data_IF_616070558236
#
_entry.id   IF_616070558236
#
_cell.length_a   1.000
_cell.length_b   1.000
_cell.length_c   1.000
_cell.angle_alpha   90.00
_cell.angle_beta   90.00
_cell.angle_gamma   90.00
#
_symmetry.space_group_name_H-M   'P 1'
#
loop_
_entity.id
_entity.type
_entity.pdbx_description
1 polymer ?
#
# COMPACT_ATOMS: atom_id res chain seq x y z
N UNK A 1 12.09 -89.53 22.72
CA UNK A 1 12.70 -88.57 23.75
C UNK A 1 11.52 -87.91 24.75
N UNK A 2 12.24 -88.30 25.96
CA UNK A 2 11.32 -87.75 27.04
C UNK A 2 10.17 -86.54 26.76
N UNK A 3 8.96 -85.95 27.31
CA UNK A 3 8.26 -86.53 28.54
C UNK A 3 7.86 -85.05 28.72
N UNK A 4 6.93 -84.76 28.86
CA UNK A 4 6.23 -83.60 29.94
C UNK A 4 6.16 -83.91 31.18
N UNK A 5 5.80 -83.12 32.67
CA UNK A 5 4.48 -82.54 32.57
C UNK A 5 3.68 -81.25 32.90
N UNK A 6 2.29 -81.15 33.12
CA UNK A 6 1.47 -81.24 33.93
C UNK A 6 0.98 -80.30 35.42
N UNK A 7 0.42 -79.24 35.21
CA UNK A 7 -1.05 -78.94 35.85
C UNK A 7 -0.89 -78.51 37.50
N UNK A 8 -2.09 -77.67 38.26
CA UNK A 8 -3.01 -77.62 38.22
C UNK A 8 -3.60 -76.86 39.80
N UNK A 9 -4.50 -75.85 39.28
CA UNK A 9 -5.22 -75.40 40.91
C UNK A 9 -5.05 -74.75 41.86
N UNK A 10 -5.66 -74.18 42.58
CA UNK A 10 -6.97 -73.54 43.16
C UNK A 10 -7.49 -72.45 44.08
N UNK A 11 -8.80 -72.05 43.70
CA UNK A 11 -10.00 -71.78 44.65
C UNK A 11 -9.89 -69.92 44.89
N UNK A 12 -10.56 -69.48 45.49
CA UNK A 12 -12.36 -70.02 45.13
C UNK A 12 -13.15 -68.05 45.55
N UNK A 13 -13.84 -68.09 44.69
CA UNK A 13 -15.47 -67.38 45.35
C UNK A 13 -15.52 -66.30 46.08
N UNK A 14 -16.06 -64.95 46.34
CA UNK A 14 -17.60 -65.33 45.62
C UNK A 14 -18.20 -64.23 46.11
N UNK A 15 -19.15 -63.54 44.70
CA UNK A 15 -20.70 -62.25 44.93
C UNK A 15 -21.65 -62.77 46.07
N UNK A 16 -22.31 -61.80 46.94
CA UNK A 16 -23.32 -61.11 45.55
C UNK A 16 -23.88 -60.05 46.13
N UNK A 17 -24.23 -58.99 45.45
CA UNK A 17 -25.35 -58.50 45.20
C UNK A 17 -26.19 -57.80 46.45
N UNK A 18 -26.41 -56.23 46.72
CA UNK A 18 -28.13 -56.10 45.83
C UNK A 18 -27.90 -54.55 46.18
N UNK A 19 -29.04 -53.70 45.17
CA UNK A 19 -29.49 -52.55 44.94
C UNK A 19 -30.33 -52.39 45.79
N UNK A 20 -30.56 -51.27 46.05
CA UNK A 20 -32.69 -51.19 46.02
C UNK A 20 -32.28 -49.49 45.01
N UNK A 21 -33.74 -49.36 44.30
CA UNK A 21 -34.68 -48.55 43.20
C UNK A 21 -35.33 -47.59 43.82
N UNK A 22 -34.81 -46.77 42.94
CA UNK A 22 -36.06 -45.41 42.20
C UNK A 22 -36.11 -44.60 43.24
N UNK A 23 -36.97 -43.24 42.93
CA UNK A 23 -37.64 -42.58 42.74
C UNK A 23 -37.31 -41.01 41.82
N UNK A 24 -38.30 -40.88 40.70
CA UNK A 24 -38.47 -39.29 40.45
C UNK A 24 -37.34 -38.45 39.94
N UNK A 25 -37.40 -37.94 39.03
CA UNK A 25 -37.15 -36.78 38.68
C UNK A 25 -37.10 -35.98 36.82
N UNK A 26 -37.61 -35.60 36.72
CA UNK A 26 -37.71 -34.93 34.81
C UNK A 26 -37.14 -33.54 35.37
N UNK A 27 -36.21 -32.99 34.63
CA UNK A 27 -36.14 -31.47 34.43
C UNK A 27 -34.88 -30.74 33.57
N UNK A 28 -35.33 -30.58 32.50
CA UNK A 28 -34.64 -29.93 31.63
C UNK A 28 -34.23 -28.35 32.57
N UNK A 29 -33.11 -28.53 32.37
CA UNK A 29 -31.76 -27.14 32.33
C UNK A 29 -31.17 -26.84 30.98
N UNK A 30 -31.26 -26.06 30.07
CA UNK A 30 -31.50 -24.88 30.61
C UNK A 30 -30.08 -24.03 30.59
N UNK A 31 -29.59 -23.96 29.27
CA UNK A 31 -28.33 -22.57 28.99
C UNK A 31 -28.60 -21.44 29.37
N UNK A 32 -28.28 -21.38 30.54
CA UNK A 32 -27.86 -19.64 30.91
C UNK A 32 -27.75 -20.35 32.47
N UNK A 33 -26.22 -19.92 32.61
CA UNK A 33 -25.26 -19.32 34.06
C UNK A 33 -23.97 -19.14 33.79
N UNK A 34 -24.05 -18.60 32.35
CA UNK A 34 -22.31 -18.26 32.60
C UNK A 34 -22.01 -16.95 32.01
N UNK A 35 -22.94 -15.83 32.64
CA UNK A 35 -22.13 -14.32 32.53
C UNK A 35 -22.12 -14.30 33.97
N UNK A 36 -21.29 -13.00 33.61
CA UNK A 36 -20.66 -12.43 35.22
C UNK A 36 -19.64 -12.87 35.66
N UNK A 37 -18.77 -13.22 35.13
CA UNK A 37 -17.33 -13.43 35.83
C UNK A 37 -15.94 -12.81 34.38
N UNK A 38 -15.96 -11.82 33.89
CA UNK A 38 -14.95 -10.80 33.33
C UNK A 38 -15.36 -9.85 33.01
N UNK A 39 -15.21 -8.57 33.76
CA UNK A 39 -15.02 -7.56 34.07
C UNK A 39 -14.07 -6.99 34.57
N UNK A 40 -12.57 -5.86 34.02
CA UNK A 40 -11.35 -5.84 34.39
C UNK A 40 -10.08 -6.55 34.57
N UNK A 41 -9.49 -6.50 33.09
CA UNK A 41 -8.50 -6.49 32.55
C UNK A 41 -8.35 -5.35 31.43
N UNK A 42 -7.77 -3.74 31.51
CA UNK A 42 -7.74 -3.02 30.72
C UNK A 42 -6.95 -3.84 29.63
N UNK A 43 -7.66 -4.59 28.56
CA UNK A 43 -7.33 -4.44 27.41
C UNK A 43 -7.25 -3.72 26.64
N UNK A 44 -5.74 -3.01 25.93
CA UNK A 44 -5.42 -2.29 24.49
C UNK A 44 -5.92 -3.42 23.57
N UNK A 45 -7.06 -3.85 23.07
CA UNK A 45 -7.59 -4.56 21.80
C UNK A 45 -6.54 -3.63 21.05
N UNK A 46 -5.80 -4.21 19.79
CA UNK A 46 -5.46 -3.64 18.74
C UNK A 46 -6.36 -3.37 17.57
N UNK A 47 -7.20 -2.54 17.25
CA UNK A 47 -7.84 -2.14 16.75
C UNK A 47 -8.11 -2.97 15.18
N UNK A 48 -9.84 -3.66 15.52
CA UNK A 48 -9.84 -4.60 13.91
C UNK A 48 -9.91 -4.49 12.71
N UNK A 49 -8.75 -4.94 11.88
CA UNK A 49 -8.80 -4.76 10.85
C UNK A 49 -10.17 -4.26 9.85
N UNK A 50 -10.14 -3.74 8.47
CA UNK A 50 -11.11 -3.70 7.60
C UNK A 50 -11.44 -4.88 6.89
N UNK A 51 -12.62 -5.17 6.60
CA UNK A 51 -13.43 -6.48 5.62
C UNK A 51 -12.48 -5.67 4.32
N UNK A 52 -11.43 -6.84 3.67
CA UNK A 52 -11.10 -6.57 2.57
C UNK A 52 -11.93 -5.59 1.24
N UNK A 53 -13.17 -6.12 1.15
CA UNK A 53 -14.03 -5.95 0.27
C UNK A 53 -14.48 -4.20 0.55
N UNK A 54 -14.25 -3.61 1.54
CA UNK A 54 -14.79 -2.27 2.35
C UNK A 54 -13.50 -1.38 2.54
N UNK A 55 -11.96 -1.99 2.19
CA UNK A 55 -10.97 -1.56 2.75
C UNK A 55 -10.44 -0.57 1.51
N UNK A 56 -9.79 0.33 1.72
CA UNK A 56 -8.68 0.90 0.77
C UNK A 56 -7.23 0.34 0.56
N UNK A 57 -7.37 -0.36 -0.15
CA UNK A 57 -5.99 -1.42 -0.52
C UNK A 57 -4.77 -1.01 -1.20
N UNK A 58 -3.73 -0.70 -0.10
CA UNK A 58 -2.85 -0.46 -0.14
C UNK A 58 -1.57 -1.59 -0.50
N UNK A 59 -1.34 -1.97 -1.34
CA UNK A 59 0.00 -2.93 -1.33
C UNK A 59 1.53 -2.29 -1.58
N UNK A 60 2.37 -2.78 -0.59
CA UNK A 60 3.74 -2.18 -0.51
C UNK A 60 4.70 -3.41 -0.54
N UNK A 61 6.08 -3.16 -1.73
CA UNK A 61 6.79 -4.62 -1.79
C UNK A 61 7.38 -4.19 -0.32
N UNK A 62 8.10 -5.23 0.16
CA UNK A 62 9.17 -5.29 1.09
C UNK A 62 10.57 -4.22 0.82
N UNK A 63 10.55 -4.23 -0.57
CA UNK A 63 12.18 -3.54 -0.95
C UNK A 63 11.63 -2.08 -0.72
N UNK A 64 10.35 -1.59 -0.53
CA UNK A 64 10.70 -0.27 -0.51
C UNK A 64 9.85 0.15 0.86
N UNK A 65 9.36 -0.79 1.86
CA UNK A 65 8.84 -0.39 3.20
C UNK A 65 10.13 -0.70 3.95
N UNK A 66 10.93 -1.28 3.78
CA UNK A 66 12.09 -1.13 4.23
C UNK A 66 13.47 -1.93 3.22
N UNK A 67 14.61 -0.92 4.06
CA UNK A 67 16.24 -1.33 3.78
C UNK A 67 16.43 -2.53 3.74
N UNK A 68 16.36 -3.28 2.18
CA UNK A 68 16.72 -4.52 2.17
C UNK A 68 18.00 -4.85 1.36
N UNK A 69 18.88 -3.92 0.68
CA UNK A 69 19.97 -3.79 -0.31
C UNK A 69 21.31 -4.55 0.30
N UNK A 70 21.44 -4.70 1.55
CA UNK A 70 22.53 -5.70 1.74
C UNK A 70 22.03 -7.43 1.55
N UNK A 71 21.03 -7.75 1.93
CA UNK A 71 20.31 -8.75 1.95
C UNK A 71 19.75 -9.45 0.18
N UNK A 72 19.39 -8.07 -0.62
CA UNK A 72 19.54 -8.23 -2.23
C UNK A 72 21.07 -8.76 -2.65
N UNK A 73 21.96 -7.95 -2.37
CA UNK A 73 23.30 -8.26 -2.29
C UNK A 73 23.95 -9.36 -2.41
N UNK A 74 23.31 -10.11 -1.10
CA UNK A 74 23.73 -11.74 -0.68
C UNK A 74 22.95 -12.36 -1.52
N UNK A 75 21.60 -12.18 -2.05
CA UNK A 75 20.94 -12.86 -2.92
C UNK A 75 21.51 -12.96 -4.84
N UNK A 76 22.01 -11.81 -5.03
CA UNK A 76 22.49 -11.57 -6.24
C UNK A 76 23.64 -12.17 -6.50
N UNK A 77 24.68 -12.23 -4.94
CA UNK A 77 26.37 -12.41 -5.10
C UNK A 77 26.24 -14.29 -5.19
N UNK A 78 25.30 -14.47 -4.33
CA UNK A 78 26.19 -15.88 -3.14
C UNK A 78 24.67 -16.81 -3.55
N UNK A 79 23.25 -16.68 -4.13
CA UNK A 79 22.59 -17.29 -4.65
C UNK A 79 21.21 -17.18 -3.44
N UNK A 80 20.30 -18.45 -4.19
CA UNK A 80 19.03 -18.43 -3.17
C UNK A 80 19.32 -19.07 -1.31
N UNK A 81 20.51 -20.25 -1.62
CA UNK A 81 20.44 -20.72 -0.43
C UNK A 81 21.17 -20.19 0.62
N UNK A 82 22.40 -19.39 0.61
CA UNK A 82 22.98 -18.32 1.72
C UNK A 82 22.36 -17.37 1.95
N UNK A 83 21.30 -16.71 0.65
CA UNK A 83 20.10 -15.68 0.83
C UNK A 83 19.45 -15.89 2.06
N UNK A 84 18.56 -17.50 1.84
CA UNK A 84 17.99 -17.76 2.90
C UNK A 84 18.41 -17.99 4.53
N UNK A 85 20.20 -18.57 4.77
CA UNK A 85 20.73 -18.71 5.44
C UNK A 85 21.07 -17.20 6.04
N UNK A 86 21.19 -16.29 5.73
CA UNK A 86 21.46 -15.05 6.08
C UNK A 86 20.13 -14.58 6.84
N UNK A 87 19.12 -14.35 6.12
CA UNK A 87 17.78 -14.38 6.73
C UNK A 87 17.67 -14.86 7.94
N UNK A 88 17.92 -16.38 8.06
CA UNK A 88 17.09 -16.92 9.57
C UNK A 88 18.47 -16.71 10.67
N UNK A 89 19.77 -16.38 9.98
CA UNK A 89 20.48 -15.87 10.86
C UNK A 89 20.34 -14.42 11.91
N UNK A 90 19.71 -13.53 10.69
CA UNK A 90 19.53 -12.37 11.18
C UNK A 90 17.92 -12.26 11.82
N UNK A 91 17.28 -13.31 11.66
CA UNK A 91 15.50 -12.99 11.93
C UNK A 91 15.21 -12.20 12.92
N UNK A 92 16.24 -12.14 13.90
CA UNK A 92 15.35 -10.73 15.31
C UNK A 92 16.38 -9.51 15.06
N UNK A 93 16.79 -9.41 13.87
CA UNK A 93 17.64 -7.91 13.77
C UNK A 93 16.47 -7.06 12.79
N UNK A 94 15.87 -6.40 13.07
CA UNK A 94 14.85 -5.75 12.21
C UNK A 94 15.26 -4.66 11.13
N UNK A 95 14.44 -4.76 9.35
CA UNK A 95 15.02 -3.85 8.78
C UNK A 95 14.68 -2.21 9.70
N UNK A 96 15.87 -1.52 8.96
CA UNK A 96 15.46 -0.28 8.87
C UNK A 96 14.31 0.35 8.28
N UNK A 97 13.96 1.61 8.28
CA UNK A 97 12.79 2.00 7.84
C UNK A 97 13.17 2.40 5.91
N UNK A 98 12.10 1.84 4.83
CA UNK A 98 12.27 2.25 3.63
C UNK A 98 11.79 3.63 3.29
N UNK A 99 11.30 4.30 1.78
CA UNK A 99 10.98 5.23 1.69
C UNK A 99 9.52 5.06 1.62
N UNK A 100 8.79 3.90 1.72
CA UNK A 100 7.25 4.13 2.03
C UNK A 100 7.04 3.66 3.32
N UNK A 101 7.79 3.87 3.95
CA UNK A 101 7.66 3.70 5.89
C UNK A 101 6.70 5.38 6.37
N UNK A 102 7.17 6.16 5.78
CA UNK A 102 6.48 7.51 6.41
C UNK A 102 5.25 7.09 5.64
N UNK A 103 4.83 7.27 4.58
CA UNK A 103 3.74 6.67 4.08
C UNK A 103 2.55 5.82 4.70
N UNK A 104 3.48 4.76 4.98
CA UNK A 104 2.48 3.92 6.45
C UNK A 104 2.34 4.55 7.26
N UNK A 105 2.91 5.13 8.11
CA UNK A 105 2.69 6.07 9.08
C UNK A 105 1.79 6.66 8.89
N UNK A 106 1.72 7.68 7.56
CA UNK A 106 0.93 8.50 7.69
C UNK A 106 -0.99 7.99 7.54
N UNK A 107 -0.73 7.12 6.63
CA UNK A 107 -1.80 6.13 6.55
C UNK A 107 -2.39 5.62 7.62
N UNK A 108 -1.74 5.05 8.55
CA UNK A 108 -2.05 5.01 9.85
C UNK A 108 -2.86 5.67 10.59
N UNK A 109 -1.92 7.08 10.69
CA UNK A 109 -2.45 8.29 11.30
C UNK A 109 -3.60 9.02 11.04
N UNK A 110 -4.35 8.59 9.52
CA UNK A 110 -5.65 8.79 9.29
C UNK A 110 -6.69 8.13 9.28
N UNK A 111 -6.28 6.58 9.30
CA UNK A 111 -7.23 5.38 9.77
C UNK A 111 -7.64 6.27 11.30
N UNK A 112 -6.72 5.95 11.71
CA UNK A 112 -6.58 6.21 13.72
C UNK A 112 -7.81 7.83 13.44
N UNK A 113 -7.99 8.76 12.95
CA UNK A 113 -9.10 9.46 12.98
C UNK A 113 -10.45 9.30 12.47
N UNK A 114 -10.22 8.22 11.34
CA UNK A 114 -11.42 7.96 11.04
C UNK A 114 -12.34 7.08 11.82
N UNK A 115 -11.45 6.38 12.34
CA UNK A 115 -12.18 5.32 13.44
C UNK A 115 -12.06 6.23 14.94
N UNK A 116 -11.99 7.34 15.35
CA UNK A 116 -12.15 8.21 16.13
C UNK A 116 -13.96 8.63 15.83
N UNK A 117 -14.10 9.47 14.40
CA UNK A 117 -15.12 9.89 13.63
C UNK A 117 -15.90 9.12 13.59
N UNK A 118 -15.51 7.49 13.35
CA UNK A 118 -16.48 6.40 13.03
C UNK A 118 -16.21 5.22 13.45
N UNK A 119 -16.45 5.19 14.50
CA UNK A 119 -16.03 3.93 14.98
C UNK A 119 -16.06 2.59 14.32
N UNK A 120 -17.43 2.42 13.56
CA UNK A 120 -18.00 1.32 12.87
C UNK A 120 -17.49 0.84 11.77
N UNK A 121 -16.83 1.88 11.23
CA UNK A 121 -16.24 2.28 9.55
C UNK A 121 -15.17 1.09 9.10
N UNK A 122 -15.48 0.58 8.36
CA UNK A 122 -14.41 -0.44 7.58
C UNK A 122 -14.19 -0.06 6.84
N UNK A 123 -14.35 1.15 5.85
CA UNK A 123 -13.45 2.23 4.52
C UNK A 123 -12.71 2.47 5.56
N UNK A 124 -11.40 2.00 5.67
CA UNK A 124 -10.12 2.57 6.04
C UNK A 124 -9.02 1.99 5.38
N UNK A 125 -8.08 2.47 5.48
CA UNK A 125 -6.33 1.93 4.39
C UNK A 125 -6.33 0.26 4.98
N UNK A 126 -6.13 -0.16 4.34
CA UNK A 126 -5.17 -1.39 4.40
C UNK A 126 -3.92 -1.78 3.66
N UNK A 127 -3.34 -2.16 4.72
CA UNK A 127 -2.01 -2.24 3.69
C UNK A 127 -1.47 -4.00 3.89
N UNK A 128 -1.42 -3.88 2.94
CA UNK A 128 -0.68 -5.26 2.39
C UNK A 128 0.74 -5.48 1.66
N UNK A 129 1.77 -5.93 2.67
CA UNK A 129 2.75 -6.17 2.52
C UNK A 129 2.80 -7.24 1.06
N UNK A 130 3.80 -7.53 0.11
CA UNK A 130 4.11 -8.35 -1.03
C UNK A 130 5.76 -8.61 -0.77
N UNK A 131 6.20 -9.52 -0.94
CA UNK A 131 7.30 -9.78 -1.39
C UNK A 131 7.34 -10.67 -1.75
N UNK A 132 8.38 -11.23 -2.54
CA UNK A 132 8.78 -12.13 -3.85
C UNK A 132 9.66 -13.31 -3.65
N UNK A 133 10.31 -13.05 -2.13
CA UNK A 133 10.91 -14.23 -1.21
C UNK A 133 10.06 -15.46 -0.80
N UNK A 134 10.89 -16.43 -0.62
CA UNK A 134 10.41 -17.93 0.34
C UNK A 134 9.91 -17.32 1.61
N UNK A 135 8.79 -18.22 1.68
CA UNK A 135 8.43 -18.27 3.20
C UNK A 135 8.85 -17.94 4.25
N UNK A 136 10.36 -18.96 4.01
CA UNK A 136 10.90 -18.43 5.44
C UNK A 136 12.13 -17.29 5.59
N UNK A 137 12.08 -16.36 4.85
CA UNK A 137 12.44 -14.96 5.47
C UNK A 137 11.05 -14.23 5.70
N UNK A 138 9.27 -14.72 6.31
CA UNK A 138 9.01 -14.06 6.36
C UNK A 138 8.53 -13.41 7.94
N UNK A 139 9.33 -14.49 8.96
CA UNK A 139 9.79 -14.48 10.04
C UNK A 139 10.68 -12.80 10.41
N UNK A 140 11.49 -13.09 9.74
CA UNK A 140 12.23 -11.39 10.26
C UNK A 140 11.44 -9.87 9.65
N UNK A 141 10.36 -10.34 8.55
CA UNK A 141 9.73 -9.37 8.49
C UNK A 141 8.12 -9.06 8.88
N UNK A 142 7.89 -10.27 9.93
CA UNK A 142 6.84 -10.18 10.90
C UNK A 142 7.84 -9.56 12.14
N UNK A 143 8.94 -9.73 12.33
CA UNK A 143 9.39 -9.45 13.44
C UNK A 143 9.93 -7.74 13.55
N UNK A 144 10.49 -7.25 11.91
CA UNK A 144 10.50 -5.94 11.89
C UNK A 144 8.75 -5.32 11.79
N UNK A 145 8.09 -5.76 11.08
CA UNK A 145 6.14 -5.20 11.55
C UNK A 145 6.36 -5.12 12.57
N UNK A 146 6.56 -5.77 13.80
CA UNK A 146 6.25 -6.20 14.98
C UNK A 146 7.39 -4.88 15.85
N UNK A 147 8.42 -4.92 15.41
CA UNK A 147 9.62 -4.04 16.43
C UNK A 147 8.91 -2.42 16.40
N UNK A 148 8.42 -2.01 14.33
CA UNK A 148 8.39 -0.74 14.32
C UNK A 148 6.76 -0.52 14.69
N UNK A 149 5.65 -1.19 15.22
CA UNK A 149 4.45 -1.66 15.47
C UNK A 149 4.21 -1.05 14.50
N UNK A 150 4.06 -1.53 12.95
CA UNK A 150 3.06 -1.42 11.93
C UNK A 150 1.54 -1.98 12.20
N UNK A 151 0.86 -1.30 11.64
CA UNK A 151 -0.80 -2.13 11.07
C UNK A 151 -0.98 -2.71 9.95
N UNK A 152 0.32 -3.80 10.07
CA UNK A 152 0.32 -4.46 8.80
C UNK A 152 -0.15 -6.22 9.10
N UNK A 153 -1.28 -6.63 8.98
CA UNK A 153 -1.97 -8.00 9.52
C UNK A 153 -1.81 -8.39 7.73
N UNK A 154 -1.97 -8.15 7.01
CA UNK A 154 -1.86 -8.79 5.46
C UNK A 154 -0.07 -8.81 4.96
N UNK A 155 0.05 -10.37 4.46
CA UNK A 155 1.08 -10.13 4.04
C UNK A 155 1.11 -11.52 2.33
N UNK A 156 1.73 -11.12 1.68
CA UNK A 156 1.81 -11.75 0.28
C UNK A 156 3.29 -12.13 0.57
N UNK A 157 3.39 -13.69 0.02
CA UNK A 157 5.33 -14.41 -0.15
C UNK A 157 4.40 -15.25 -1.31
N UNK A 158 4.87 -14.83 -2.64
CA UNK A 158 5.35 -15.10 -3.72
C UNK A 158 6.07 -16.71 -4.67
N UNK A 159 7.05 -16.67 -3.31
CA UNK A 159 8.05 -17.25 -3.48
C UNK A 159 8.72 -17.00 -5.08
N UNK A 160 9.13 -16.07 -5.47
CA UNK A 160 9.79 -15.17 -7.09
C UNK A 160 8.41 -15.73 -8.08
N UNK A 161 7.11 -15.61 -7.72
CA UNK A 161 6.13 -15.81 -8.45
C UNK A 161 5.33 -14.47 -8.88
N UNK A 162 4.53 -14.12 -10.13
CA UNK A 162 4.10 -12.54 -10.39
C UNK A 162 3.02 -12.57 -9.26
N UNK A 163 3.15 -11.21 -8.14
CA UNK A 163 1.83 -11.08 -7.27
C UNK A 163 0.74 -10.04 -7.76
N UNK A 164 0.83 -10.12 -9.19
CA UNK A 164 -0.40 -9.24 -9.93
C UNK A 164 -1.91 -10.27 -9.84
N UNK A 165 -1.80 -11.47 -9.63
CA UNK A 165 -3.27 -12.26 -9.48
C UNK A 165 -3.67 -11.97 -8.55
N UNK A 166 -2.54 -12.11 -7.49
CA UNK A 166 -3.02 -11.23 -5.78
C UNK A 166 -3.02 -9.95 -5.23
N UNK A 167 -2.70 -9.33 -6.42
CA UNK A 167 -3.00 -7.91 -6.44
C UNK A 167 -4.27 -7.38 -6.93
N UNK A 168 -4.89 -7.86 -8.30
CA UNK A 168 -6.15 -8.15 -8.55
C UNK A 168 -7.30 -8.60 -7.63
N UNK A 169 -7.09 -9.94 -6.88
CA UNK A 169 -8.04 -10.33 -5.78
C UNK A 169 -8.32 -9.92 -4.84
N UNK A 170 -7.19 -8.83 -4.20
CA UNK A 170 -7.14 -7.99 -3.24
C UNK A 170 -8.22 -6.90 -3.38
N UNK A 171 -8.43 -6.29 -4.69
CA UNK A 171 -9.05 -5.14 -5.38
C UNK A 171 -7.95 -4.10 -5.12
N UNK A 172 -6.72 -4.23 -5.37
CA UNK A 172 -5.69 -3.13 -5.00
C UNK A 172 -5.93 -2.10 -5.91
N UNK A 173 -5.84 -0.70 -4.46
CA UNK A 173 -6.29 0.76 -5.28
C UNK A 173 -4.84 1.35 -5.48
N UNK A 174 -3.89 0.65 -4.66
CA UNK A 174 -2.47 1.35 -5.32
C UNK A 174 -1.59 0.35 -4.90
N UNK A 175 -0.48 0.08 -5.91
CA UNK A 175 0.84 -0.86 -5.63
C UNK A 175 2.07 -0.09 -5.62
N UNK A 176 2.86 -0.43 -4.64
CA UNK A 176 4.21 0.12 -4.84
C UNK A 176 5.19 -0.82 -4.24
N UNK A 177 6.10 -0.21 -5.46
CA UNK A 177 7.26 -1.37 -6.05
C UNK A 177 8.47 -0.47 -6.17
N UNK A 178 9.67 -1.67 -5.73
CA UNK A 178 10.84 -1.46 -5.71
C UNK A 178 11.51 -1.70 -7.59
N UNK A 179 10.58 -2.86 -7.81
CA UNK A 179 10.71 -3.57 -9.38
C UNK A 179 9.76 -2.85 -10.27
N UNK A 180 10.46 -2.23 -11.31
CA UNK A 180 9.84 -1.66 -12.54
C UNK A 180 9.02 -2.85 -13.16
N UNK A 181 9.47 -3.85 -13.44
CA UNK A 181 8.69 -4.82 -14.46
C UNK A 181 7.80 -5.39 -13.84
N UNK A 182 7.48 -5.32 -12.40
CA UNK A 182 6.46 -5.84 -11.69
C UNK A 182 5.28 -4.67 -11.61
N UNK A 183 5.63 -3.55 -11.75
CA UNK A 183 4.52 -2.29 -11.49
C UNK A 183 4.12 -2.13 -13.33
N UNK A 184 4.92 -2.22 -14.03
CA UNK A 184 4.38 -2.67 -15.60
C UNK A 184 3.19 -3.29 -15.70
N UNK A 185 3.38 -4.42 -14.92
CA UNK A 185 2.65 -5.90 -15.31
C UNK A 185 1.34 -5.34 -14.15
N UNK A 186 1.62 -5.15 -13.21
CA UNK A 186 0.27 -4.26 -12.90
C UNK A 186 -0.52 -3.30 -13.22
N UNK A 187 0.05 -2.50 -13.66
CA UNK A 187 -0.53 -1.31 -14.75
C UNK A 187 -1.21 -2.08 -16.30
N UNK A 188 -0.70 -2.91 -16.53
CA UNK A 188 -0.92 -3.90 -17.71
C UNK A 188 -2.71 -4.60 -16.94
N UNK A 189 -2.85 -4.79 -16.00
CA UNK A 189 -3.76 -5.45 -15.36
C UNK A 189 -4.75 -4.48 -14.80
N UNK A 190 -4.72 -3.27 -15.12
CA UNK A 190 -5.75 -1.95 -14.89
C UNK A 190 -5.60 -1.64 -13.08
N UNK A 191 -4.45 -2.36 -12.92
CA UNK A 191 -4.26 -1.58 -11.41
C UNK A 191 -3.06 -0.63 -10.97
N UNK A 192 -3.96 0.54 -10.45
CA UNK A 192 -2.38 1.53 -10.28
C UNK A 192 -1.88 0.98 -9.40
N UNK A 193 -0.35 1.43 -10.08
CA UNK A 193 0.70 1.13 -9.94
C UNK A 193 2.17 1.99 -10.05
N UNK A 194 2.85 2.10 -9.26
CA UNK A 194 4.45 2.70 -9.37
C UNK A 194 5.87 2.24 -8.60
N UNK A 195 6.81 2.73 -9.38
CA UNK A 195 7.97 2.35 -8.91
C UNK A 195 8.71 3.42 -7.84
N UNK A 196 8.88 3.40 -6.97
CA UNK A 196 9.51 3.92 -6.00
C UNK A 196 10.87 3.61 -5.79
N UNK A 197 11.69 4.93 -5.24
CA UNK A 197 13.01 4.69 -4.83
C UNK A 197 13.67 5.05 -4.13
N UNK A 198 14.90 4.12 -3.54
CA UNK A 198 15.25 4.89 -2.13
C UNK A 198 16.25 6.14 -2.83
N UNK A 199 15.87 7.24 -1.23
CA UNK A 199 16.89 7.92 -1.39
C UNK A 199 17.55 8.31 -0.14
N UNK A 200 18.62 8.35 -0.23
CA UNK A 200 19.84 8.66 0.86
C UNK A 200 19.19 9.81 1.50
N UNK A 201 18.74 10.91 0.89
CA UNK A 201 18.10 12.26 1.36
C UNK A 201 16.96 12.22 1.73
N UNK A 202 16.90 11.88 3.48
CA UNK A 202 15.18 11.93 4.08
C UNK A 202 14.87 13.39 4.22
N UNK A 203 13.99 13.67 3.87
CA UNK A 203 13.49 15.08 4.38
C UNK A 203 12.08 14.58 5.38
N UNK A 204 12.14 15.02 6.33
CA UNK A 204 10.93 14.63 7.63
C UNK A 204 9.98 15.59 6.78
N UNK A 205 8.90 14.52 6.65
CA UNK A 205 6.80 14.56 6.66
C UNK A 205 6.42 14.58 7.46
N UNK A 206 5.17 14.99 6.93
CA UNK A 206 4.48 15.51 8.30
C UNK A 206 3.69 14.34 8.88
N UNK A 207 3.52 13.78 10.52
CA UNK A 207 3.42 12.85 11.03
C UNK A 207 1.84 12.52 11.11
N UNK A 208 1.22 14.07 10.92
CA UNK A 208 -0.24 14.49 10.95
C UNK A 208 -1.05 13.99 9.60
N UNK A 209 -0.74 14.43 8.73
CA UNK A 209 -1.47 14.84 7.78
C UNK A 209 -0.95 14.03 6.61
N UNK A 210 -1.65 13.17 6.15
CA UNK A 210 -0.89 12.54 4.78
C UNK A 210 -1.50 13.22 3.50
N UNK A 211 -0.08 13.75 2.63
CA UNK A 211 -0.08 14.66 1.84
C UNK A 211 0.47 13.65 0.23
N UNK A 212 -0.38 13.75 -0.59
CA UNK A 212 0.01 13.10 -2.05
C UNK A 212 0.18 14.13 -2.57
N UNK A 213 0.85 14.21 -3.94
CA UNK A 213 1.14 14.97 -5.01
C UNK A 213 1.42 14.18 -6.35
N UNK A 214 0.26 14.53 -7.08
CA UNK A 214 0.46 14.04 -8.43
C UNK A 214 0.57 14.88 -9.39
N UNK A 215 1.45 14.24 -10.93
CA UNK A 215 1.81 15.06 -12.16
C UNK A 215 -0.11 14.83 -12.36
N UNK A 216 -0.56 15.64 -13.67
CA UNK A 216 -1.57 15.48 -14.48
C UNK A 216 -1.24 14.41 -15.68
N UNK A 217 -0.63 14.83 -16.39
CA UNK A 217 -1.26 14.12 -17.49
C UNK A 217 -0.26 12.78 -17.72
N UNK A 218 -0.63 11.47 -18.15
CA UNK A 218 -0.05 10.19 -18.01
C UNK A 218 -0.37 9.67 -17.02
N UNK A 219 -0.88 10.45 -15.92
CA UNK A 219 -0.90 10.04 -14.47
C UNK A 219 -2.09 9.92 -13.49
N UNK A 220 -2.96 11.12 -13.76
CA UNK A 220 -4.32 11.39 -13.55
C UNK A 220 -5.27 11.66 -14.91
N UNK A 221 -4.64 11.94 -15.67
CA UNK A 221 -5.05 11.57 -16.95
C UNK A 221 -4.49 10.99 -17.94
N UNK A 222 -5.04 10.95 -18.81
CA UNK A 222 -4.73 10.05 -20.14
C UNK A 222 -3.48 10.47 -20.79
N UNK A 223 -2.63 10.23 -21.18
CA UNK A 223 -1.20 10.57 -22.35
C UNK A 223 -2.12 11.28 -23.88
N UNK A 224 -2.94 11.46 -23.70
CA UNK A 224 -3.50 12.45 -25.21
C UNK A 224 -3.00 13.33 -25.61
N UNK A 225 -2.57 14.45 -24.43
CA UNK A 225 -1.84 15.69 -24.35
C UNK A 225 -0.84 15.65 -24.93
N UNK A 226 -0.30 15.11 -24.07
CA UNK A 226 1.44 14.48 -24.41
C UNK A 226 1.93 13.85 -25.67
N UNK A 227 1.10 12.68 -26.45
CA UNK A 227 1.15 12.43 -27.93
C UNK A 227 0.59 13.75 -28.73
N UNK A 228 0.06 14.50 -28.59
CA UNK A 228 -0.18 15.90 -29.51
C UNK A 228 1.09 16.44 -29.52
N UNK A 229 1.47 17.08 -28.01
CA UNK A 229 2.66 17.91 -27.93
C UNK A 229 4.00 17.21 -28.61
N UNK A 230 4.24 15.89 -28.23
CA UNK A 230 5.15 15.04 -29.16
C UNK A 230 5.49 15.01 -30.74
N UNK A 231 3.90 14.95 -30.89
CA UNK A 231 3.91 14.86 -33.19
C UNK A 231 3.64 16.30 -33.57
N UNK A 232 3.17 16.92 -32.56
CA UNK A 232 2.59 18.48 -33.72
C UNK A 232 3.40 19.93 -32.58
N UNK A 233 4.20 19.57 -31.67
CA UNK A 233 4.99 21.28 -31.15
C UNK A 233 3.71 21.49 -29.86
N UNK A 234 4.12 22.50 -29.47
CA UNK A 234 3.58 23.09 -28.55
C UNK A 234 2.48 24.39 -28.72
N UNK A 235 2.29 24.60 -29.90
CA UNK A 235 1.56 25.47 -30.51
C UNK A 235 -0.06 24.48 -30.91
N UNK A 236 0.55 23.65 -31.88
CA UNK A 236 -0.57 22.21 -31.80
C UNK A 236 -1.38 21.94 -30.37
N UNK A 237 -0.30 21.96 -29.59
CA UNK A 237 -1.04 21.70 -28.36
C UNK A 237 -1.97 22.40 -27.34
N UNK A 238 -1.44 24.10 -27.09
CA UNK A 238 -2.28 24.92 -27.36
C UNK A 238 -3.33 24.91 -27.84
N UNK A 239 -3.36 24.88 -29.53
CA UNK A 239 -4.50 25.03 -29.79
C UNK A 239 -5.82 24.00 -29.45
N UNK A 240 -5.27 22.74 -29.59
CA UNK A 240 -6.07 21.84 -28.81
C UNK A 240 -6.70 21.78 -28.18
N UNK A 241 -6.06 22.18 -26.62
CA UNK A 241 -6.47 22.31 -25.77
C UNK A 241 -7.13 23.28 -25.26
N UNK A 242 -7.24 24.64 -26.31
CA UNK A 242 -8.09 25.84 -26.23
C UNK A 242 -9.63 25.45 -26.88
N UNK A 243 -9.15 24.59 -27.98
CA UNK A 243 -10.36 23.39 -28.78
C UNK A 243 -11.44 22.53 -28.20
N UNK A 244 -10.46 21.97 -27.05
CA UNK A 244 -11.20 20.90 -26.44
C UNK A 244 -11.53 21.19 -25.02
N UNK A 245 -11.15 22.47 -24.50
CA UNK A 245 -11.44 22.93 -23.04
C UNK A 245 -12.64 22.41 -22.53
N UNK A 246 -13.86 22.29 -22.73
CA UNK A 246 -15.26 21.13 -22.67
C UNK A 246 -15.18 20.20 -22.92
N UNK A 247 -14.16 19.30 -23.10
CA UNK A 247 -14.46 17.92 -23.41
C UNK A 247 -13.30 17.67 -22.50
N UNK A 248 -14.08 16.95 -21.58
CA UNK A 248 -12.74 16.00 -20.61
C UNK A 248 -11.96 15.58 -20.88
N UNK A 249 -11.00 15.35 -20.29
CA UNK A 249 -9.30 14.29 -20.43
C UNK A 249 -10.01 12.79 -19.94
N UNK A 250 -9.45 11.91 -20.89
CA UNK A 250 -9.05 10.48 -20.64
C UNK A 250 -8.47 10.38 -19.51
N UNK A 251 -8.91 9.28 -18.49
CA UNK A 251 -8.46 8.72 -17.09
C UNK A 251 -7.15 8.23 -17.32
N UNK A 252 -5.76 8.61 -16.81
CA UNK A 252 -5.15 7.75 -16.41
C UNK A 252 -4.71 6.95 -15.57
N UNK A 253 -3.87 6.47 -15.16
CA UNK A 253 -3.89 4.90 -14.21
C UNK A 253 -4.16 4.57 -12.87
N UNK A 254 -3.82 5.87 -12.57
CA UNK A 254 -3.97 6.63 -10.98
C UNK A 254 -5.55 7.47 -10.61
N UNK A 255 -6.14 7.20 -11.93
CA UNK A 255 -7.56 7.70 -11.13
C UNK A 255 -8.38 7.63 -10.09
N UNK A 256 -8.26 6.32 -10.57
CA UNK A 256 -9.18 5.12 -9.26
C UNK A 256 -8.47 5.07 -7.73
N UNK A 257 -7.26 5.36 -7.45
CA UNK A 257 -6.07 5.91 -6.08
C UNK A 257 -7.18 7.12 -5.85
N UNK A 258 -7.22 8.30 -6.90
CA UNK A 258 -7.89 9.52 -6.46
C UNK A 258 -9.30 9.61 -6.14
N UNK A 259 -10.13 8.66 -6.41
CA UNK A 259 -11.31 8.80 -6.14
C UNK A 259 -11.88 8.48 -5.10
N UNK A 260 -10.77 7.66 -4.20
CA UNK A 260 -10.68 7.09 -3.50
C UNK A 260 -10.60 7.59 -1.87
N UNK A 261 -9.28 8.24 -2.17
CA UNK A 261 -8.48 9.17 -1.10
C UNK A 261 -9.49 10.54 -1.16
N UNK A 262 -10.26 11.15 -2.54
CA UNK A 262 -11.36 11.72 -2.35
C UNK A 262 -12.61 11.33 -1.88
N UNK A 263 -13.39 10.03 -1.62
CA UNK A 263 -14.14 9.65 -0.95
C UNK A 263 -14.08 9.97 0.65
N UNK A 264 -12.19 9.36 1.08
CA UNK A 264 -12.44 9.76 1.93
C UNK A 264 -12.41 11.00 2.66
N UNK A 265 -11.38 12.18 2.16
CA UNK A 265 -11.69 13.33 2.43
C UNK A 265 -13.37 14.09 2.84
N UNK A 266 -14.34 13.33 1.83
CA UNK A 266 -15.61 13.86 1.59
C UNK A 266 -16.37 13.14 3.16
N UNK A 267 -15.54 12.27 3.72
CA UNK A 267 -15.94 11.75 5.09
C UNK A 267 -15.96 12.87 5.93
N UNK A 268 -14.38 13.08 6.14
CA UNK A 268 -13.72 14.13 6.78
C UNK A 268 -14.54 15.23 6.89
N UNK A 269 -15.38 16.05 5.51
CA UNK A 269 -15.60 17.17 5.46
C UNK A 269 -17.14 16.99 5.99
N UNK A 270 -17.67 15.58 5.98
CA UNK A 270 -19.24 15.43 6.71
C UNK A 270 -18.85 15.69 8.08
N UNK A 271 -17.92 15.27 8.68
CA UNK A 271 -18.01 15.77 10.20
C UNK A 271 -17.49 17.26 10.48
N UNK A 272 -17.49 18.28 9.68
CA UNK A 272 -16.77 19.46 9.71
C UNK A 272 -15.26 19.74 9.77
N UNK A 273 -14.64 18.58 9.52
CA UNK A 273 -12.98 18.83 9.41
C UNK A 273 -13.10 18.82 7.55
N UNK A 274 -13.11 20.21 7.02
CA UNK A 274 -12.81 20.41 5.67
C UNK A 274 -11.37 21.33 5.88
N UNK A 275 -10.98 22.20 6.70
CA UNK A 275 -10.01 22.51 7.05
C UNK A 275 -8.78 21.81 7.48
N UNK A 276 -9.15 21.16 8.43
CA UNK A 276 -8.26 20.14 9.29
C UNK A 276 -8.33 18.69 8.56
N UNK A 277 -8.85 18.69 7.36
CA UNK A 277 -8.60 17.30 6.89
C UNK A 277 -6.78 16.51 7.05
N UNK A 278 -7.18 15.10 7.26
CA UNK A 278 -6.21 14.36 7.34
C UNK A 278 -5.55 14.23 6.35
N UNK A 279 -5.82 14.41 5.29
CA UNK A 279 -5.33 14.09 3.84
C UNK A 279 -5.60 14.98 2.85
N UNK A 280 -4.74 15.20 2.01
CA UNK A 280 -4.32 16.37 1.29
C UNK A 280 -3.73 16.07 0.36
N UNK A 281 -4.33 16.45 -0.97
CA UNK A 281 -3.77 16.31 -2.04
C UNK A 281 -3.23 17.59 -2.70
N UNK A 282 -2.27 16.90 -4.02
CA UNK A 282 -1.91 18.32 -4.50
C UNK A 282 -1.61 17.64 -5.97
N UNK A 283 -2.29 18.97 -6.92
CA UNK A 283 -1.85 18.15 -8.33
C UNK A 283 -0.68 19.65 -8.46
N UNK A 284 0.61 19.03 -9.14
CA UNK A 284 1.69 19.32 -9.82
C UNK A 284 2.10 19.61 -11.10
N UNK A 285 1.73 20.26 -11.55
CA UNK A 285 1.60 20.03 -13.53
C UNK A 285 2.75 21.10 -14.40
N UNK A 286 3.24 20.66 -15.25
CA UNK A 286 3.91 21.22 -16.40
C UNK A 286 3.29 22.44 -16.87
N UNK A 287 1.71 21.97 -16.98
CA UNK A 287 0.54 22.87 -17.78
C UNK A 287 0.18 24.06 -17.03
N UNK A 288 0.51 25.34 -18.23
CA UNK A 288 0.33 26.43 -17.99
C UNK A 288 -1.16 26.81 -17.31
N UNK A 289 -1.33 27.83 -16.38
CA UNK A 289 -2.93 28.10 -15.76
C UNK A 289 -3.71 28.65 -16.82
N UNK A 290 -2.73 29.73 -17.84
CA UNK A 290 -3.38 30.47 -18.68
C UNK A 290 -4.14 29.84 -19.86
N UNK A 291 -3.53 28.63 -20.15
CA UNK A 291 -3.48 28.29 -21.88
C UNK A 291 -4.14 26.79 -21.91
N UNK A 292 -3.58 25.88 -21.16
CA UNK A 292 -3.70 24.16 -20.47
C UNK A 292 -4.16 23.66 -19.43
N UNK A 293 -4.31 24.94 -18.12
CA UNK A 293 -5.14 23.97 -17.04
C UNK A 293 -6.27 24.07 -16.88
N UNK A 294 -7.48 24.67 -17.44
CA UNK A 294 -8.97 25.23 -17.31
C UNK A 294 -9.18 23.39 -17.92
N UNK A 295 -8.89 22.87 -18.92
CA UNK A 295 -9.49 21.74 -19.10
C UNK A 295 -8.99 20.87 -17.89
N UNK A 296 -7.97 20.71 -17.45
CA UNK A 296 -7.61 19.48 -16.26
C UNK A 296 -8.50 19.93 -15.24
N UNK A 297 -8.79 21.02 -14.74
CA UNK A 297 -9.89 21.72 -13.32
C UNK A 297 -11.17 21.13 -13.56
N UNK A 298 -11.61 21.49 -14.52
CA UNK A 298 -12.93 21.05 -15.53
C UNK A 298 -12.95 19.63 -15.80
N UNK A 299 -12.27 18.75 -15.83
CA UNK A 299 -12.33 17.41 -15.84
C UNK A 299 -12.14 16.92 -14.42
N UNK A 300 -11.62 17.36 -12.95
CA UNK A 300 -11.25 16.68 -11.80
C UNK A 300 -12.77 17.12 -11.60
N UNK A 301 -13.10 18.39 -11.59
CA UNK A 301 -14.86 18.48 -11.40
C UNK A 301 -15.44 17.84 -11.85
N UNK A 302 -15.73 17.43 -13.34
CA UNK A 302 -16.69 16.64 -13.40
C UNK A 302 -16.61 14.71 -12.90
N UNK A 303 -15.49 14.77 -12.40
CA UNK A 303 -15.42 13.36 -11.89
C UNK A 303 -15.53 13.72 -10.40
N UNK A 304 -16.11 14.94 -9.68
CA UNK A 304 -16.20 15.33 -8.16
C UNK A 304 -14.90 15.11 -7.49
N UNK A 305 -14.09 15.68 -8.20
CA UNK A 305 -12.64 14.98 -7.55
C UNK A 305 -11.99 16.59 -7.00
N UNK A 306 -11.69 17.14 -5.95
CA UNK A 306 -11.24 18.33 -5.61
C UNK A 306 -9.79 18.09 -5.08
N UNK A 307 -9.21 19.15 -5.73
CA UNK A 307 -7.68 19.31 -4.96
C UNK A 307 -7.51 20.12 -4.22
N UNK A 308 -7.17 19.89 -2.78
CA UNK A 308 -6.46 20.68 -2.04
C UNK A 308 -5.52 22.05 -2.56
N UNK A 309 -4.91 21.72 -2.96
CA UNK A 309 -3.74 22.21 -3.73
C UNK A 309 -3.17 21.97 -5.23
N UNK A 310 -3.09 22.80 -6.33
CA UNK A 310 -3.02 22.86 -7.88
C UNK A 310 -1.81 23.82 -8.36
N UNK A 311 -0.83 23.32 -8.54
CA UNK A 311 0.04 24.06 -8.78
C UNK A 311 0.62 24.04 -10.59
N UNK A 312 0.46 25.33 -11.18
CA UNK A 312 0.52 25.25 -12.74
C UNK A 312 1.94 26.15 -12.96
N UNK A 313 2.85 24.71 -13.42
CA UNK A 313 4.40 25.77 -13.86
C UNK A 313 4.58 26.05 -15.03
N UNK A 314 3.98 25.73 -16.14
CA UNK A 314 4.07 26.24 -17.24
C UNK A 314 5.31 25.70 -17.51
N UNK A 315 5.69 24.95 -17.12
CA UNK A 315 7.13 24.39 -17.57
C UNK A 315 8.30 23.84 -16.20
N UNK A 316 8.15 25.48 -15.66
CA UNK A 316 8.82 25.60 -14.60
C UNK A 316 9.38 24.08 -13.51
N UNK A 317 10.74 23.97 -13.00
CA UNK A 317 11.05 22.86 -12.39
C UNK A 317 9.94 22.81 -11.63
N UNK A 318 9.71 21.09 -11.23
CA UNK A 318 8.47 20.69 -10.28
C UNK A 318 9.44 20.96 -8.65
N UNK A 319 10.42 20.13 -8.63
CA UNK A 319 11.65 20.09 -7.33
C UNK A 319 11.32 20.90 -6.50
N UNK A 320 11.27 22.60 -6.56
CA UNK A 320 11.63 23.09 -5.75
C UNK A 320 9.46 23.27 -4.72
N UNK A 321 9.13 22.63 -5.82
CA UNK A 321 7.64 23.07 -4.97
C UNK A 321 7.53 21.37 -4.27
N UNK A 322 7.86 20.65 -4.30
CA UNK A 322 7.89 19.57 -3.51
C UNK A 322 8.83 19.37 -2.37
N UNK A 323 10.16 20.40 -2.93
CA UNK A 323 10.58 20.65 -1.27
C UNK A 323 10.13 21.39 -0.36
N UNK A 324 9.00 21.87 -0.65
CA UNK A 324 8.13 22.70 0.41
C UNK A 324 6.58 22.25 0.38
N UNK A 325 6.51 21.36 -0.38
CA UNK A 325 5.35 20.55 0.21
C UNK A 325 5.33 19.31 1.03
N UNK A 326 6.70 18.74 0.59
CA UNK A 326 7.07 17.37 1.41
C UNK A 326 5.79 16.37 1.79
N UNK A 327 5.85 16.05 0.25
CA UNK A 327 4.92 15.06 -0.02
C UNK A 327 5.12 13.75 1.05
N UNK A 328 3.82 12.95 0.76
CA UNK A 328 4.46 11.42 1.54
C UNK A 328 4.88 10.18 0.47
N UNK A 329 4.24 11.19 -1.14
CA UNK A 329 4.56 10.67 -1.82
C UNK A 329 4.45 10.99 -3.15
N UNK A 330 4.94 11.29 -4.16
CA UNK A 330 4.62 12.12 -5.56
C UNK A 330 4.61 11.35 -6.90
N UNK A 331 4.16 11.27 -7.54
CA UNK A 331 4.03 10.39 -8.57
C UNK A 331 3.47 11.04 -10.25
N UNK A 332 5.13 10.82 -10.91
CA UNK A 332 5.30 11.43 -12.52
C UNK A 332 5.71 10.58 -12.89
N UNK A 333 4.92 10.19 -14.83
CA UNK A 333 5.12 9.22 -15.13
C UNK A 333 6.60 9.44 -16.16
N UNK A 334 7.20 10.69 -15.82
CA UNK A 334 8.63 11.22 -16.44
C UNK A 334 9.21 10.63 -15.57
N UNK A 335 10.69 10.09 -15.84
CA UNK A 335 11.72 9.57 -14.79
C UNK A 335 13.07 10.74 -14.25
N UNK A 336 13.11 11.86 -15.32
CA UNK A 336 13.50 13.21 -15.13
C UNK A 336 13.09 13.93 -14.10
N UNK A 337 11.34 14.06 -13.76
CA UNK A 337 10.92 14.55 -12.73
C UNK A 337 10.75 13.91 -11.37
N UNK A 338 10.84 12.78 -11.56
CA UNK A 338 11.32 11.91 -10.15
C UNK A 338 12.73 12.04 -9.68
N UNK A 339 13.65 11.67 -10.66
CA UNK A 339 15.10 12.10 -10.29
C UNK A 339 14.92 13.30 -9.66
N UNK A 340 14.64 14.13 -10.05
CA UNK A 340 14.62 16.17 -9.66
C UNK A 340 13.97 16.14 -8.30
N UNK A 341 12.77 15.18 -8.17
CA UNK A 341 12.15 15.32 -6.78
C UNK A 341 12.87 14.52 -6.18
N UNK A 342 13.70 13.47 -5.71
CA UNK A 342 14.43 13.01 -5.20
C UNK A 342 16.21 13.65 -4.74
N UNK A 343 16.19 14.20 -5.72
CA UNK A 343 17.86 14.97 -5.21
C UNK A 343 17.26 16.16 -4.30
N UNK A 344 16.10 16.57 -4.71
CA UNK A 344 15.48 17.64 -3.90
C UNK A 344 15.04 17.12 -2.46
N UNK A 345 15.30 15.50 -2.48
CA UNK A 345 14.96 14.92 -1.03
C UNK A 345 13.28 14.48 -1.01
N UNK A 346 12.45 14.68 -2.01
CA UNK A 346 10.92 14.25 -2.07
C UNK A 346 10.75 12.61 -2.24
N UNK A 347 10.16 11.94 -1.38
CA UNK A 347 9.49 10.88 -1.81
C UNK A 347 8.63 10.71 -3.21
N UNK A 348 9.10 10.49 -4.25
CA UNK A 348 8.57 10.33 -5.52
C UNK A 348 8.98 8.90 -5.83
N UNK A 349 7.55 8.44 -6.81
CA UNK A 349 7.34 6.99 -7.26
C UNK A 349 6.88 7.50 -8.85
N UNK A 350 7.27 6.64 -9.90
CA UNK A 350 7.71 6.70 -10.81
C UNK A 350 6.45 5.82 -11.86
N UNK A 351 5.46 6.20 -12.47
CA UNK A 351 4.27 5.76 -13.54
C UNK A 351 5.16 5.37 -14.62
N UNK A 352 5.02 4.19 -14.82
CA UNK A 352 5.54 3.60 -16.48
C UNK A 352 4.78 3.49 -17.43
N UNK A 353 3.37 4.82 -17.54
CA UNK A 353 2.73 4.81 -18.12
C UNK A 353 3.03 5.94 -19.60
N UNK A 354 1.72 5.49 -20.54
CA UNK A 354 1.85 6.52 -21.74
C UNK A 354 3.31 6.84 -22.89
N UNK A 355 3.02 7.67 -23.63
CA UNK A 355 4.05 7.50 -25.05
C UNK A 355 5.69 7.92 -24.67
N UNK A 356 5.53 8.97 -23.48
CA UNK A 356 7.13 9.01 -22.73
C UNK A 356 8.09 7.96 -22.39
N UNK A 357 7.24 6.28 -22.02
CA UNK A 357 7.80 4.92 -22.09
C UNK A 357 8.67 4.44 -23.01
N UNK A 358 7.98 4.86 -24.82
CA UNK A 358 8.27 4.66 -26.07
C UNK A 358 9.74 5.41 -26.90
N UNK A 359 9.81 6.67 -26.08
CA UNK A 359 10.86 7.74 -26.13
C UNK A 359 11.74 8.00 -24.94
N UNK A 360 12.74 7.57 -24.23
CA UNK A 360 13.00 8.27 -23.47
C UNK A 360 13.68 8.76 -23.35
N UNK A 361 14.20 10.04 -22.56
CA UNK A 361 14.82 11.07 -22.95
C UNK A 361 16.36 10.25 -22.92
N UNK A 362 16.99 10.92 -24.31
CA UNK A 362 18.23 10.64 -24.13
C UNK A 362 19.18 11.58 -23.27
N UNK A 363 19.63 10.94 -22.16
CA UNK A 363 20.78 11.28 -21.34
C UNK A 363 21.38 12.34 -21.91
N UNK A 364 21.50 13.77 -21.76
CA UNK A 364 22.62 14.53 -22.20
C UNK A 364 23.72 13.83 -21.70
N UNK A 365 24.45 12.96 -22.67
CA UNK A 365 26.08 12.96 -22.39
C UNK A 365 26.86 14.32 -22.28
N UNK A 366 27.20 15.15 -21.13
CA UNK A 366 27.64 16.10 -20.58
C UNK A 366 29.77 15.90 -20.99
N UNK A 367 29.80 15.30 -22.32
CA UNK A 367 30.83 15.25 -22.55
C UNK A 367 31.78 16.71 -21.74
N UNK A 368 32.49 16.72 -20.74
CA UNK A 368 33.48 17.93 -20.90
C UNK A 368 34.29 17.89 -21.72
N UNK A 369 34.56 19.06 -22.52
CA UNK A 369 35.54 19.41 -23.13
C UNK A 369 36.42 20.87 -21.83
#
# INVERSE_FOLDING_TARGET
MSLDPVQVMKRQDSLPQTCPSASNGDSKASWDDSKDIHENVGSTKKPKPPKPENAVTIAVSSRVLFHTEKEQKVFEQQGIEEYLRYQVEHENEPFAPGPAFPLVKALEAVNNHLRELYPESEELFDIVLVTYNHANVGIRLINTINYHNLFIERFCMTGGSSPTGYLKAWHTNLYLSADTAKVQEALSEGIAAATMFMSEKQIEVSKTQLKVAFDGDAVLFSDESERIFKAHGLDKFFEHERENENTLLDHGPLKGFLEVLGKLQKKFYAKGHRLDCPIRTYLVTARSAASSGIRALKTLRAWGLEMDEALFLAGAPKGPMLEKIRPHIYFDDQMFHVEGAVEMGAIAAHVPYGIAQKYPHKKSTNTGK
#
